data_IF_527224710072
#
_entry.id   IF_527224710072
#
_cell.length_a   1.000
_cell.length_b   1.000
_cell.length_c   1.000
_cell.angle_alpha   90.00
_cell.angle_beta   90.00
_cell.angle_gamma   90.00
#
_symmetry.space_group_name_H-M   'P 1'
#
loop_
_entity.id
_entity.type
_entity.pdbx_description
1 polymer ?
#
# COMPACT_ATOMS: atom_id res chain seq x y z
N UNK A 1 -3.08 15.07 11.58
CA UNK A 1 -2.43 14.80 10.59
C UNK A 1 -0.84 14.54 11.57
N UNK A 2 -0.18 16.12 11.07
CA UNK A 2 0.98 16.42 11.71
C UNK A 2 1.18 16.03 13.07
N UNK A 3 0.60 16.50 13.77
CA UNK A 3 0.57 15.58 15.31
C UNK A 3 0.62 14.00 15.49
N UNK A 4 0.31 13.38 15.06
CA UNK A 4 -0.07 12.03 14.42
C UNK A 4 1.28 11.31 13.89
N UNK A 5 1.54 11.82 12.91
CA UNK A 5 3.01 11.93 12.32
C UNK A 5 4.14 11.87 13.05
N UNK A 6 4.24 13.06 13.91
CA UNK A 6 5.36 13.64 15.17
C UNK A 6 5.37 12.20 16.17
N UNK A 7 4.16 11.71 16.83
CA UNK A 7 4.31 10.79 17.61
C UNK A 7 4.47 9.45 17.27
N UNK A 8 4.14 9.03 15.93
CA UNK A 8 4.81 7.88 15.11
C UNK A 8 6.41 7.95 14.74
N UNK A 9 6.78 9.04 14.83
CA UNK A 9 8.13 9.64 14.38
C UNK A 9 8.71 9.49 12.72
N UNK A 10 7.27 9.70 11.95
CA UNK A 10 7.12 9.52 10.81
C UNK A 10 7.57 10.50 10.02
N UNK A 11 8.53 10.58 9.16
CA UNK A 11 8.40 11.90 8.19
C UNK A 11 7.80 11.93 6.70
N UNK A 12 7.37 13.43 7.00
CA UNK A 12 6.59 13.80 5.44
C UNK A 12 7.41 13.70 4.80
N UNK A 13 8.79 13.80 4.71
CA UNK A 13 9.05 13.08 3.32
C UNK A 13 9.07 11.86 2.66
N UNK A 14 8.41 11.10 3.28
CA UNK A 14 7.56 9.83 2.91
C UNK A 14 6.64 9.65 2.37
N UNK A 15 6.34 11.35 2.09
CA UNK A 15 4.71 11.11 1.86
C UNK A 15 4.42 10.60 0.12
N UNK A 16 3.44 9.68 0.13
CA UNK A 16 3.51 9.12 -1.82
C UNK A 16 1.57 9.23 -1.90
N UNK A 17 1.51 9.68 -3.38
CA UNK A 17 0.13 10.59 -3.43
C UNK A 17 -0.59 9.33 -4.34
N UNK A 18 -1.72 9.22 -4.20
CA UNK A 18 -2.38 7.82 -4.82
C UNK A 18 -4.01 8.33 -5.04
N UNK A 19 -3.99 8.94 -6.43
CA UNK A 19 -5.14 8.87 -7.13
C UNK A 19 -6.63 8.25 -7.96
N UNK A 20 -5.75 6.57 -7.86
CA UNK A 20 -7.14 6.07 -7.96
C UNK A 20 -7.96 5.75 -6.63
N UNK A 21 -9.02 5.49 -7.40
CA UNK A 21 -10.06 5.26 -6.24
C UNK A 21 -9.75 3.98 -5.63
N UNK A 22 -9.43 3.18 -4.94
CA UNK A 22 -9.43 1.89 -4.06
C UNK A 22 -8.75 1.41 -3.12
N UNK A 23 -8.94 3.01 -2.58
CA UNK A 23 -9.29 2.80 -0.67
C UNK A 23 -10.89 2.74 -0.79
N UNK A 24 -11.12 2.61 0.50
CA UNK A 24 -11.96 2.37 1.60
C UNK A 24 -12.58 3.89 1.52
N UNK A 25 -12.31 4.80 1.48
CA UNK A 25 -12.57 6.10 0.95
C UNK A 25 -12.66 7.19 -0.23
N UNK A 26 -12.60 6.11 -1.20
CA UNK A 26 -13.12 6.06 -2.70
C UNK A 26 -13.48 7.49 -2.73
N UNK A 27 -14.14 8.01 -2.33
CA UNK A 27 -15.55 8.91 -2.98
C UNK A 27 -14.68 10.57 -2.80
N UNK A 28 -13.86 10.40 -1.57
CA UNK A 28 -12.81 11.36 -1.25
C UNK A 28 -11.38 11.60 -2.60
N UNK A 29 -11.18 10.74 -3.23
CA UNK A 29 -10.30 10.69 -4.06
C UNK A 29 -10.06 10.81 -5.15
N UNK A 30 -9.64 11.03 -5.84
CA UNK A 30 -9.09 11.78 -7.23
C UNK A 30 -8.38 12.12 -7.68
N UNK A 31 -7.88 12.90 -8.95
CA UNK A 31 -6.21 13.61 -9.58
C UNK A 31 -6.29 14.46 -8.84
N UNK A 32 -7.07 15.21 -8.54
CA UNK A 32 -7.32 16.79 -7.60
C UNK A 32 -7.13 16.52 -6.35
N UNK A 33 -7.89 15.49 -6.04
CA UNK A 33 -7.65 15.17 -4.09
C UNK A 33 -7.05 13.54 -3.85
N UNK A 34 -5.85 13.44 -4.44
CA UNK A 34 -4.94 12.49 -3.90
C UNK A 34 -4.88 12.01 -2.65
N UNK A 35 -5.35 10.27 -2.14
CA UNK A 35 -4.81 10.24 -1.05
C UNK A 35 -3.52 10.19 -0.74
N UNK A 36 -3.13 10.82 0.28
CA UNK A 36 -1.26 10.53 0.87
C UNK A 36 -1.59 9.43 1.76
N UNK A 37 -0.19 9.00 1.63
CA UNK A 37 0.10 7.48 2.26
C UNK A 37 1.86 8.12 3.07
N UNK A 38 2.02 8.07 4.45
CA UNK A 38 3.06 8.42 4.78
C UNK A 38 3.21 6.95 5.54
N UNK A 39 5.23 6.92 5.66
CA UNK A 39 5.25 5.43 5.97
C UNK A 39 6.67 5.87 7.19
N UNK A 40 6.82 4.81 8.08
CA UNK A 40 8.07 4.19 8.34
C UNK A 40 8.22 2.87 7.92
N UNK A 41 8.91 2.29 8.97
CA UNK A 41 10.00 0.69 8.93
C UNK A 41 8.86 0.02 9.02
N UNK A 42 7.84 -0.52 9.93
CA UNK A 42 6.60 -0.53 10.48
C UNK A 42 4.64 -0.04 10.33
N UNK A 43 5.27 1.10 10.19
CA UNK A 43 3.87 1.71 10.10
C UNK A 43 3.17 2.44 8.86
N UNK A 44 2.03 2.44 8.58
CA UNK A 44 1.72 3.29 6.90
C UNK A 44 -0.05 4.18 8.00
N UNK A 45 0.26 5.21 7.29
CA UNK A 45 -0.71 6.61 7.68
C UNK A 45 -1.36 6.76 5.93
N UNK A 46 -2.52 6.46 5.92
CA UNK A 46 -3.11 6.99 4.99
C UNK A 46 -4.07 8.22 5.42
N UNK A 47 -4.16 9.16 4.25
CA UNK A 47 -5.00 10.42 4.47
C UNK A 47 -5.92 10.69 3.71
N UNK A 48 -6.64 10.91 3.61
CA UNK A 48 -7.71 11.74 2.90
C UNK A 48 -7.99 12.72 3.23
N UNK A 49 -7.56 13.92 2.23
CA UNK A 49 -8.44 15.23 2.36
C UNK A 49 -9.77 15.53 2.83
N UNK A 50 -10.72 15.71 3.40
CA UNK A 50 -11.40 15.85 3.94
C UNK A 50 -12.50 14.57 4.27
N UNK A 51 -11.78 13.71 4.03
CA UNK A 51 -12.44 12.61 4.59
C UNK A 51 -12.22 11.95 6.38
N UNK A 52 -13.17 11.05 6.36
CA UNK A 52 -13.59 10.78 7.50
C UNK A 52 -12.93 10.24 8.61
N UNK A 53 -11.94 9.66 8.50
CA UNK A 53 -11.04 8.75 9.28
C UNK A 53 -9.60 8.96 8.46
N UNK A 54 -8.38 9.22 9.21
CA UNK A 54 -7.23 8.36 9.24
C UNK A 54 -7.28 7.07 8.89
N UNK A 55 -6.44 6.36 8.21
CA UNK A 55 -6.26 4.45 7.74
C UNK A 55 -4.77 4.73 8.46
N UNK A 56 -4.48 3.32 9.03
CA UNK A 56 -3.59 3.23 9.85
C UNK A 56 -2.94 1.44 9.81
N UNK A 57 -2.09 1.42 9.04
CA UNK A 57 -1.44 -0.21 8.55
C UNK A 57 -0.34 -0.45 9.81
N UNK A 58 -0.30 -1.29 10.55
CA UNK A 58 0.82 -1.43 11.29
C UNK A 58 1.48 -3.38 11.34
N UNK A 59 2.45 -3.19 10.63
CA UNK A 59 3.45 -4.99 10.44
C UNK A 59 3.40 -5.45 11.62
N UNK A 60 2.61 -6.35 12.19
CA UNK A 60 2.57 -7.08 13.52
C UNK A 60 3.43 -8.39 13.28
N UNK A 61 4.57 -8.81 13.51
CA UNK A 61 5.63 -9.62 13.71
C UNK A 61 4.82 -10.99 13.65
N UNK A 62 3.36 -11.39 14.04
CA UNK A 62 2.51 -12.84 14.37
C UNK A 62 1.12 -12.34 13.59
N UNK A 63 1.27 -11.66 13.46
CA UNK A 63 -0.45 -11.28 12.62
C UNK A 63 -0.68 -10.36 11.24
N UNK A 64 0.77 -10.65 11.14
CA UNK A 64 0.95 -9.23 9.29
C UNK A 64 0.14 -8.24 9.55
N UNK A 65 -0.44 -7.57 8.52
CA UNK A 65 -0.66 -6.29 8.43
C UNK A 65 -2.03 -6.37 9.64
N UNK A 66 -2.25 -5.35 10.52
CA UNK A 66 -2.79 -5.06 11.63
C UNK A 66 -3.66 -3.53 11.23
N UNK A 67 -4.88 -3.28 10.89
CA UNK A 67 -5.61 -2.11 10.24
C UNK A 67 -6.05 -1.52 11.41
N UNK A 68 -5.94 -0.41 11.44
CA UNK A 68 -6.67 1.15 12.60
C UNK A 68 -7.30 2.15 12.00
N UNK A 69 -8.59 2.47 12.14
CA UNK A 69 -8.59 4.14 11.97
C UNK A 69 -9.10 4.78 12.86
N UNK A 70 -8.60 6.20 12.56
CA UNK A 70 -8.59 7.15 13.77
C UNK A 70 -9.47 8.11 13.47
N UNK A 71 -10.60 8.66 13.79
CA UNK A 71 -11.82 9.95 13.15
C UNK A 71 -11.02 11.22 13.43
N UNK A 72 -11.02 11.88 11.97
CA UNK A 72 -10.44 12.95 11.65
C UNK A 72 -11.26 14.11 12.77
N UNK A 73 -12.40 13.83 12.70
CA UNK A 73 -13.46 14.84 13.92
C UNK A 73 -12.27 15.64 15.19
N UNK A 74 -12.46 16.61 14.91
CA UNK A 74 -11.60 17.04 16.07
C UNK A 74 -12.52 16.88 17.40
N UNK A 75 -12.20 15.91 18.18
CA UNK A 75 -12.58 15.43 19.78
C UNK A 75 -11.45 16.11 20.60
N UNK A 76 -11.75 16.20 21.69
CA UNK A 76 -10.96 16.13 22.70
C UNK A 76 -10.26 14.92 22.76
N UNK A 77 -10.80 14.02 22.94
CA UNK A 77 -9.87 12.69 23.34
C UNK A 77 -9.86 12.00 22.03
N UNK A 78 -9.09 11.55 21.02
CA UNK A 78 -9.19 10.68 20.01
C UNK A 78 -9.38 9.55 20.12
N UNK A 79 -10.25 8.56 19.10
CA UNK A 79 -10.30 7.37 18.98
C UNK A 79 -9.73 6.74 17.94
N UNK A 80 -9.59 5.21 18.68
CA UNK A 80 -8.45 4.57 17.45
C UNK A 80 -9.31 3.36 17.54
N UNK A 81 -9.52 2.86 15.94
CA UNK A 81 -10.54 1.73 16.43
C UNK A 81 -9.75 0.89 15.86
N UNK A 82 -9.92 -0.48 16.27
CA UNK A 82 -8.98 -1.37 15.38
C UNK A 82 -10.44 -1.93 13.84
N UNK A 83 -9.62 -2.37 12.75
CA UNK A 83 -10.23 -2.68 12.04
C UNK A 83 -10.15 -4.51 11.58
N UNK A 84 -11.27 -5.22 12.36
CA UNK A 84 -10.86 -6.59 11.78
C UNK A 84 -11.85 -7.47 10.59
N UNK A 85 -12.64 -6.56 9.89
CA UNK A 85 -13.44 -7.24 9.11
C UNK A 85 -12.87 -6.11 7.96
N UNK A 86 -13.40 -4.82 7.62
CA UNK A 86 -13.81 -3.99 6.07
C UNK A 86 -12.23 -4.04 5.26
N UNK A 87 -11.16 -3.99 6.41
CA UNK A 87 -10.12 -3.74 5.40
C UNK A 87 -9.65 -5.49 5.25
N UNK A 88 -9.93 -6.00 5.97
CA UNK A 88 -9.22 -7.78 5.37
C UNK A 88 -9.90 -8.57 4.00
N UNK A 89 -11.02 -7.41 4.29
CA UNK A 89 -11.88 -7.74 2.35
C UNK A 89 -11.12 -8.06 1.32
N UNK A 90 -9.96 -6.86 1.39
CA UNK A 90 -9.51 -6.41 0.79
C UNK A 90 -7.63 -6.93 1.00
N UNK A 91 -6.93 -6.68 1.94
CA UNK A 91 -6.18 -7.02 2.24
C UNK A 91 -5.56 -8.23 3.72
N UNK A 92 -6.57 -9.18 3.02
CA UNK A 92 -6.24 -10.83 3.63
C UNK A 92 -6.52 -11.80 2.38
N UNK A 93 -6.78 -11.69 1.18
CA UNK A 93 -7.18 -11.85 0.09
C UNK A 93 -6.01 -12.65 -0.58
N UNK A 94 -5.96 -13.09 -2.00
CA UNK A 94 -4.80 -13.70 -2.34
C UNK A 94 -3.90 -12.30 -3.06
N UNK A 95 -4.69 -11.41 -3.32
CA UNK A 95 -3.78 -10.04 -3.55
C UNK A 95 -2.63 -9.67 -2.84
N UNK A 96 -3.05 -10.12 -1.44
CA UNK A 96 -1.96 -10.20 -0.32
C UNK A 96 -0.88 -11.28 -0.20
N UNK A 97 -1.08 -11.72 -1.20
CA UNK A 97 -0.44 -13.60 -0.23
C UNK A 97 -0.91 -14.39 0.26
N UNK A 98 -2.77 -14.25 0.80
CA UNK A 98 -3.23 -14.86 1.11
C UNK A 98 -3.05 -14.85 2.77
N UNK A 99 -2.65 -13.49 3.09
CA UNK A 99 -2.17 -13.29 4.77
C UNK A 99 -2.52 -12.17 4.73
N UNK A 100 -2.78 -11.59 5.86
CA UNK A 100 -2.91 -10.05 6.26
C UNK A 100 -1.82 -9.07 5.87
N UNK A 101 -2.20 -8.44 4.78
CA UNK A 101 -1.15 -7.88 4.13
C UNK A 101 -1.40 -6.53 4.04
N UNK A 102 -0.45 -5.71 2.87
CA UNK A 102 -0.37 -4.33 1.96
C UNK A 102 -0.19 -4.62 0.85
N UNK A 103 -0.79 -3.59 -0.55
CA UNK A 103 -1.06 -4.18 -1.40
C UNK A 103 -0.92 -2.44 -2.08
N UNK A 104 0.17 -2.59 -3.40
CA UNK A 104 0.54 -1.65 -4.21
C UNK A 104 0.15 -2.34 -5.76
N UNK A 105 -0.60 -1.33 -6.07
CA UNK A 105 -1.23 -1.53 -7.65
C UNK A 105 -1.16 -0.19 -8.51
N UNK A 106 -0.79 -0.78 -9.61
CA UNK A 106 -0.42 0.00 -11.07
C UNK A 106 -1.58 -0.51 -11.81
N UNK A 107 -2.70 0.46 -12.31
CA UNK A 107 -4.11 0.22 -12.80
C UNK A 107 -4.40 1.87 -13.78
N UNK A 108 -4.51 1.68 -14.91
CA UNK A 108 -4.94 2.69 -15.57
C UNK A 108 -6.20 3.93 -15.04
N UNK A 109 -6.41 4.92 -14.70
CA UNK A 109 -7.62 5.21 -14.13
C UNK A 109 -8.57 6.53 -15.17
N UNK A 110 -9.45 6.60 -15.40
CA UNK A 110 -10.58 7.63 -15.86
C UNK A 110 -9.97 9.42 -14.80
N UNK A 111 -10.30 10.38 -15.24
CA UNK A 111 -10.16 11.23 -15.09
C UNK A 111 -10.88 11.63 -14.10
N UNK A 112 -11.33 10.93 -13.21
CA UNK A 112 -12.04 10.92 -12.00
C UNK A 112 -11.27 9.96 -11.03
N UNK A 113 -10.72 9.27 -11.38
CA UNK A 113 -9.84 8.42 -10.63
C UNK A 113 -10.05 7.03 -10.81
N UNK A 114 -11.36 6.74 -11.28
CA UNK A 114 -12.03 5.55 -11.30
C UNK A 114 -10.99 4.40 -11.59
N UNK A 115 -10.61 3.27 -11.21
CA UNK A 115 -9.96 2.34 -12.19
C UNK A 115 -10.47 1.84 -13.61
N UNK A 116 -9.83 1.75 -14.12
CA UNK A 116 -9.99 0.89 -15.85
C UNK A 116 -9.53 -0.44 -16.01
N UNK A 117 -10.38 -1.17 -15.33
CA UNK A 117 -10.43 -2.87 -14.62
C UNK A 117 -10.40 -3.56 -16.50
N UNK A 118 -10.68 -3.43 -17.05
CA UNK A 118 -10.52 -3.47 -18.73
C UNK A 118 -9.52 -3.74 -19.05
N UNK A 119 -8.40 -2.64 -18.69
CA UNK A 119 -6.76 -2.51 -19.43
C UNK A 119 -5.93 -3.20 -18.34
N UNK A 120 -6.50 -4.27 -17.12
CA UNK A 120 -5.91 -4.72 -16.33
C UNK A 120 -5.40 -4.20 -15.16
N UNK A 121 -4.66 -4.86 -13.98
CA UNK A 121 -4.22 -4.30 -13.00
C UNK A 121 -2.90 -4.76 -12.65
N UNK A 122 -2.26 -4.59 -12.22
CA UNK A 122 -0.71 -5.08 -11.64
C UNK A 122 -0.42 -4.96 -10.15
N UNK A 123 -0.32 -5.74 -9.17
CA UNK A 123 0.55 -5.84 -8.06
C UNK A 123 1.80 -5.51 -8.55
N UNK A 124 2.17 -4.50 -7.52
CA UNK A 124 3.63 -3.52 -7.76
C UNK A 124 4.38 -3.72 -6.53
N UNK A 125 5.62 -5.01 -7.17
CA UNK A 125 6.79 -4.97 -6.12
C UNK A 125 8.18 -4.56 -6.87
N UNK A 126 9.07 -4.82 -5.96
CA UNK A 126 10.74 -4.61 -6.48
C UNK A 126 10.87 -5.35 -7.99
N UNK A 127 9.70 -6.59 -8.22
CA UNK A 127 10.70 -7.52 -9.43
C UNK A 127 9.46 -6.64 -10.43
N UNK A 128 8.42 -5.89 -10.27
CA UNK A 128 7.76 -5.51 -11.14
C UNK A 128 8.61 -4.13 -12.10
N UNK A 129 8.94 -4.47 -13.49
CA UNK A 129 9.34 -3.57 -14.41
C UNK A 129 8.98 -2.24 -13.97
N UNK A 130 9.93 -1.03 -14.12
CA UNK A 130 9.32 0.07 -13.66
C UNK A 130 8.43 0.99 -14.71
N UNK A 131 8.64 0.25 -16.26
CA UNK A 131 7.35 0.51 -17.37
C UNK A 131 6.20 0.88 -16.81
N UNK A 132 5.96 -0.63 -15.70
CA UNK A 132 4.65 -1.19 -15.44
C UNK A 132 3.83 -0.96 -14.18
N UNK A 133 5.01 0.57 -13.54
CA UNK A 133 4.85 0.70 -12.32
C UNK A 133 3.84 2.31 -12.10
N UNK A 134 3.17 2.31 -11.14
CA UNK A 134 2.63 3.58 -10.98
C UNK A 134 1.70 4.50 -11.30
N UNK A 135 0.60 3.17 -11.68
CA UNK A 135 -0.49 3.92 -12.59
C UNK A 135 -1.55 4.41 -11.34
N UNK A 136 -1.89 5.17 -11.39
CA UNK A 136 -2.75 5.66 -10.57
C UNK A 136 -2.23 7.12 -9.55
N UNK A 137 -0.97 6.64 -9.28
CA UNK A 137 -0.25 7.48 -8.56
C UNK A 137 0.91 8.77 -9.29
N UNK A 138 0.96 9.82 -8.55
CA UNK A 138 1.46 10.72 -8.69
C UNK A 138 2.86 10.20 -7.92
N UNK A 139 4.09 11.19 -9.05
CA UNK A 139 5.65 10.68 -9.00
C UNK A 139 6.31 11.54 -9.33
N UNK A 140 7.13 12.11 -8.50
CA UNK A 140 8.00 13.36 -8.63
C UNK A 140 9.54 12.43 -8.36
N UNK A 141 10.36 13.53 -9.19
CA UNK A 141 11.49 12.99 -9.30
C UNK A 141 12.34 12.69 -10.46
N UNK A 142 13.80 12.46 -10.44
CA UNK A 142 14.12 12.24 -11.38
C UNK A 142 14.78 11.40 -11.56
N UNK A 143 14.52 10.11 -13.03
CA UNK A 143 14.46 8.97 -13.97
C UNK A 143 14.95 8.99 -14.67
N UNK A 144 15.44 10.21 -15.51
CA UNK A 144 16.14 10.55 -16.96
C UNK A 144 15.18 9.45 -17.92
N UNK A 145 15.61 8.72 -18.80
CA UNK A 145 14.76 8.73 -20.04
C UNK A 145 13.87 6.83 -19.72
N UNK A 146 13.50 6.44 -18.38
CA UNK A 146 12.96 5.17 -18.03
C UNK A 146 11.46 5.92 -17.96
N UNK A 147 10.80 4.81 -18.63
CA UNK A 147 9.32 5.26 -18.46
C UNK A 147 8.47 4.15 -17.19
N UNK A 148 7.10 5.22 -17.00
CA UNK A 148 6.40 4.43 -16.03
C UNK A 148 5.09 4.97 -16.53
N UNK A 149 4.03 4.64 -15.19
CA UNK A 149 2.58 4.75 -15.83
C UNK A 149 2.12 5.80 -14.90
N UNK A 150 3.26 6.58 -13.86
CA UNK A 150 2.46 7.10 -12.99
C UNK A 150 2.23 8.65 -13.54
N UNK A 151 1.58 9.60 -12.51
CA UNK A 151 1.33 11.27 -13.49
C UNK A 151 -0.10 10.79 -14.64
N UNK A 152 -0.59 9.75 -15.07
CA UNK A 152 -0.90 9.09 -16.32
C UNK A 152 -2.57 9.14 -15.96
N UNK A 153 -3.50 9.74 -16.74
CA UNK A 153 -4.86 9.46 -16.33
C UNK A 153 -5.49 9.58 -18.18
N UNK A 154 -6.37 8.19 -18.30
CA UNK A 154 -6.62 8.06 -19.84
C UNK A 154 -8.12 8.93 -20.11
N UNK A 155 -7.63 10.04 -20.64
CA UNK A 155 -9.08 11.42 -21.05
C UNK A 155 -9.37 10.66 -22.31
N UNK A 156 -9.24 9.86 -23.75
CA UNK A 156 -9.64 8.82 -24.39
C UNK A 156 -9.45 7.78 -24.64
N UNK A 157 -10.06 6.97 -24.28
CA UNK A 157 -10.18 4.91 -24.43
C UNK A 157 -10.32 4.59 -25.45
N UNK A 158 -10.10 5.24 -26.70
CA UNK A 158 -9.91 5.11 -28.12
C UNK A 158 -8.68 5.44 -28.50
N UNK A 159 -7.66 6.42 -28.04
CA UNK A 159 -6.59 6.33 -28.20
C UNK A 159 -5.33 5.26 -27.47
N UNK A 160 -4.79 4.99 -28.41
CA UNK A 160 -3.29 4.31 -28.17
C UNK A 160 -3.15 4.04 -26.74
N UNK A 161 -2.72 3.39 -26.10
CA UNK A 161 -2.19 3.93 -24.28
C UNK A 161 -0.76 3.73 -24.10
N UNK A 162 -0.58 5.30 -23.79
CA UNK A 162 1.45 5.79 -24.27
C UNK A 162 2.28 4.96 -22.74
N UNK A 163 3.03 3.92 -23.19
CA UNK A 163 3.83 3.07 -22.05
C UNK A 163 4.34 4.50 -21.68
N UNK A 164 4.06 5.43 -20.62
CA UNK A 164 4.75 6.26 -20.48
C UNK A 164 5.16 7.36 -21.11
N UNK A 165 4.15 8.55 -20.92
CA UNK A 165 4.13 10.00 -21.87
C UNK A 165 5.31 10.47 -21.33
N UNK A 166 5.73 11.03 -22.46
CA UNK A 166 7.31 12.03 -22.22
C UNK A 166 6.98 13.51 -21.69
N UNK A 167 5.63 13.93 -21.71
CA UNK A 167 5.18 14.70 -20.78
C UNK A 167 4.75 14.81 -18.96
N UNK A 168 5.08 13.21 -18.83
CA UNK A 168 4.80 13.30 -17.19
C UNK A 168 6.18 12.55 -17.02
N UNK A 169 7.23 12.13 -17.40
CA UNK A 169 8.09 12.36 -16.92
C UNK A 169 9.19 13.55 -15.94
N UNK A 170 9.89 12.93 -15.25
CA UNK A 170 10.83 13.86 -14.54
C UNK A 170 10.09 15.35 -13.46
N UNK A 171 8.94 14.65 -13.48
CA UNK A 171 7.87 16.04 -12.84
C UNK A 171 8.79 16.17 -11.36
N UNK A 172 9.17 17.68 -11.17
CA UNK A 172 9.20 18.01 -9.84
C UNK A 172 8.46 18.31 -8.95
N UNK A 173 7.40 19.31 -9.90
CA UNK A 173 6.44 20.00 -9.19
C UNK A 173 5.06 19.61 -9.59
N UNK A 174 3.72 19.09 -8.39
CA UNK A 174 2.75 18.57 -8.76
C UNK A 174 1.42 20.16 -8.79
N UNK A 175 1.98 21.23 -8.86
CA UNK A 175 1.01 22.77 -8.21
C UNK A 175 -0.09 22.47 -9.72
N UNK A 176 0.43 22.64 -10.80
CA UNK A 176 -0.52 22.21 -11.78
C UNK A 176 -1.79 21.56 -12.05
N UNK A 177 -1.38 20.06 -11.20
CA UNK A 177 -2.11 19.07 -11.33
C UNK A 177 -3.30 19.16 -9.95
N UNK A 178 -3.15 19.44 -8.85
CA UNK A 178 -3.76 19.44 -7.43
C UNK A 178 -3.24 20.58 -6.49
N UNK A 179 -4.07 21.10 -5.86
CA UNK A 179 -3.68 21.96 -4.58
C UNK A 179 -2.54 21.44 -3.50
N UNK A 180 -1.59 21.78 -3.71
CA UNK A 180 -0.47 20.96 -2.69
C UNK A 180 -0.38 21.50 -1.18
N UNK A 181 -1.14 22.45 -0.71
CA UNK A 181 -1.57 23.21 0.27
C UNK A 181 -2.27 22.01 1.66
N UNK A 182 -2.62 21.60 0.80
CA UNK A 182 -3.84 19.85 1.80
C UNK A 182 -2.60 19.04 1.90
N UNK A 183 -1.32 18.73 1.79
CA UNK A 183 -0.66 17.82 1.88
C UNK A 183 1.03 18.74 2.40
N UNK A 184 1.34 17.34 3.51
CA UNK A 184 2.62 18.17 4.02
C UNK A 184 3.83 18.11 3.44
N UNK A 185 3.52 17.36 2.21
CA UNK A 185 4.97 18.01 1.23
C UNK A 185 4.38 18.23 -0.37
N UNK A 186 5.22 18.65 -1.24
CA UNK A 186 5.19 19.39 -2.07
C UNK A 186 4.46 17.77 -3.32
N UNK A 187 5.51 16.96 -3.38
CA UNK A 187 5.06 15.54 -4.20
C UNK A 187 4.87 14.55 -3.80
N UNK A 188 5.52 13.25 -4.50
CA UNK A 188 4.87 12.23 -4.09
C UNK A 188 6.42 11.38 -4.93
N UNK A 189 7.50 11.56 -3.74
CA UNK A 189 8.75 10.78 -3.93
C UNK A 189 9.13 9.58 -4.92
N UNK A 190 9.84 9.31 -5.79
CA UNK A 190 10.19 8.25 -6.57
C UNK A 190 10.76 7.42 -5.80
N UNK A 191 11.80 8.02 -5.35
CA UNK A 191 12.52 6.92 -4.25
C UNK A 191 11.95 6.14 -3.09
N UNK A 192 10.51 7.04 -2.36
CA UNK A 192 10.15 6.76 -1.67
C UNK A 192 8.75 5.63 -1.86
N UNK A 193 8.79 5.72 -3.19
CA UNK A 193 7.42 4.95 -3.91
C UNK A 193 8.36 3.48 -4.15
N UNK A 194 9.76 3.84 -4.59
CA UNK A 194 10.12 2.45 -5.26
C UNK A 194 10.50 1.72 -3.41
N UNK A 195 11.04 2.56 -1.93
CA UNK A 195 11.39 2.12 -0.71
C UNK A 195 9.86 1.41 -0.45
N UNK A 196 8.78 1.73 -0.52
CA UNK A 196 7.08 1.66 0.05
C UNK A 196 6.69 0.10 -0.63
N UNK A 197 6.76 -0.12 -2.00
CA UNK A 197 7.07 -0.94 -2.80
C UNK A 197 7.60 -2.33 -2.74
N UNK A 198 8.72 -2.07 -2.35
CA UNK A 198 9.97 -3.13 -1.46
C UNK A 198 9.66 -3.54 -0.52
N UNK A 199 9.21 -2.74 0.69
CA UNK A 199 8.95 -2.97 2.05
C UNK A 199 7.61 -3.67 2.25
N UNK A 200 6.56 -3.12 1.74
CA UNK A 200 5.09 -3.54 1.63
C UNK A 200 5.00 -5.59 1.15
N UNK A 201 5.69 -5.29 0.10
CA UNK A 201 5.70 -7.06 -0.43
C UNK A 201 6.81 -7.71 0.74
N UNK A 202 7.95 -7.22 0.87
CA UNK A 202 8.78 -8.27 2.20
C UNK A 202 7.53 -8.29 3.31
N UNK A 203 7.38 -7.30 3.96
CA UNK A 203 6.52 -7.51 4.79
C UNK A 203 5.16 -8.86 4.76
N UNK A 204 4.66 -9.01 3.70
CA UNK A 204 4.02 -9.90 2.96
C UNK A 204 4.42 -10.90 3.00
N UNK A 205 5.96 -11.13 2.83
CA UNK A 205 6.30 -12.52 2.48
C UNK A 205 7.00 -12.99 3.47
N UNK A 206 7.02 -11.90 4.66
CA UNK A 206 7.54 -12.74 6.04
C UNK A 206 6.45 -12.76 6.78
N UNK A 207 5.23 -12.27 6.68
CA UNK A 207 4.05 -12.67 7.20
C UNK A 207 3.51 -13.71 6.78
N UNK A 208 3.88 -14.17 5.49
CA UNK A 208 3.38 -15.46 5.03
C UNK A 208 4.19 -16.92 5.15
N UNK A 209 5.73 -16.75 5.39
CA UNK A 209 6.47 -17.29 6.14
C UNK A 209 6.66 -17.58 7.21
N UNK A 210 6.00 -16.88 8.61
CA UNK A 210 5.82 -17.15 9.81
C UNK A 210 4.41 -17.91 9.82
N UNK A 211 3.40 -17.69 9.01
CA UNK A 211 1.93 -18.54 9.05
C UNK A 211 2.43 -19.98 8.82
N UNK A 212 3.08 -19.56 7.63
CA UNK A 212 3.82 -21.53 7.41
C UNK A 212 4.54 -22.05 8.27
N UNK A 213 5.45 -21.55 9.06
CA UNK A 213 6.09 -22.06 10.19
C UNK A 213 5.12 -22.42 11.25
N UNK A 214 4.43 -21.67 12.14
CA UNK A 214 3.28 -21.91 12.88
C UNK A 214 2.40 -22.86 12.33
N UNK A 215 2.12 -23.03 11.24
CA UNK A 215 0.90 -24.42 10.63
C UNK A 215 2.18 -25.68 10.98
N UNK A 216 3.23 -25.23 10.71
CA UNK A 216 3.83 -26.97 10.05
C UNK A 216 4.35 -26.98 11.84
N UNK A 217 4.58 -25.92 12.51
CA UNK A 217 4.94 -26.17 14.12
C UNK A 217 3.52 -26.74 15.01
N UNK A 218 2.23 -26.28 14.28
CA UNK A 218 1.33 -26.92 14.80
C UNK A 218 0.90 -28.48 14.20
N UNK A 219 0.84 -28.84 13.21
CA UNK A 219 0.58 -29.79 12.97
C UNK A 219 1.86 -30.90 13.11
N UNK A 220 2.90 -30.84 13.41
CA UNK A 220 4.28 -31.53 14.11
C UNK A 220 3.88 -31.55 15.38
N UNK A 221 3.56 -31.24 16.36
CA UNK A 221 3.07 -31.06 17.91
C UNK A 221 1.46 -31.86 17.64
N UNK A 222 0.71 -31.91 17.12
CA UNK A 222 -0.38 -32.45 16.65
C UNK A 222 0.12 -34.13 16.47
N UNK A 223 1.09 -34.23 15.58
CA UNK A 223 1.44 -35.94 15.31
C UNK A 223 2.40 -36.23 15.98
N UNK A 224 3.32 -35.27 16.99
CA UNK A 224 4.20 -35.98 18.10
C UNK A 224 3.16 -36.21 19.18
N UNK A 225 2.16 -35.85 19.60
CA UNK A 225 0.93 -36.45 20.50
C UNK A 225 0.19 -37.45 20.11
N UNK A 226 0.31 -37.62 18.48
CA UNK A 226 -0.15 -39.08 17.98
C UNK A 226 0.25 -40.02 18.39
N UNK A 227 1.89 -39.62 18.44
CA UNK A 227 2.83 -40.71 18.05
C UNK A 227 3.33 -40.91 19.32
N UNK A 228 2.73 -40.33 21.00
CA UNK A 228 2.88 -40.50 22.02
C UNK A 228 4.57 -40.08 22.19
N UNK A 229 5.49 -39.03 21.54
CA UNK A 229 6.35 -38.53 21.27
C UNK A 229 6.16 -37.04 21.94
N UNK A 230 7.44 -36.72 22.50
CA UNK A 230 7.82 -35.09 23.07
C UNK A 230 6.97 -33.96 22.05
N UNK A 231 6.13 -33.06 22.13
CA UNK A 231 5.49 -32.31 21.12
C UNK A 231 6.81 -31.64 20.55
N UNK A 232 7.77 -31.27 21.11
CA UNK A 232 8.68 -30.75 20.39
C UNK A 232 9.58 -31.35 19.66
N UNK A 233 9.63 -32.82 19.42
CA UNK A 233 10.57 -33.92 19.02
C UNK A 233 10.50 -33.23 17.13
N UNK A 234 11.74 -33.37 17.03
CA UNK A 234 11.92 -32.59 15.33
C UNK A 234 11.39 -33.34 14.85
N UNK A 235 10.78 -33.33 13.58
CA UNK A 235 10.51 -34.26 12.39
C UNK A 235 11.76 -34.80 11.94
N UNK A 236 11.24 -36.46 12.14
CA UNK A 236 12.33 -37.52 10.83
C UNK A 236 12.78 -36.90 10.06
N UNK A 237 14.04 -36.96 9.18
CA UNK A 237 14.30 -36.22 7.70
C UNK A 237 13.76 -37.18 6.54
N UNK A 238 12.83 -38.08 7.05
CA UNK A 238 11.99 -38.64 5.91
C UNK A 238 10.35 -37.54 5.30
N UNK A 239 10.55 -36.78 6.42
CA UNK A 239 9.31 -36.13 6.25
C UNK A 239 9.60 -34.66 5.88
N UNK A 240 10.25 -34.44 5.75
CA UNK A 240 10.92 -32.70 5.06
C UNK A 240 10.71 -32.86 3.55
#
# INVERSE_FOLDING_TARGET
LPALLQELKILPASQLLVFSKTSMQRDRISPRTPRALYFDDDVYVGYCHAGEVIELAVSDPQLGAVFYTLDQTNRETPVIERQTHTCLQCHGATQSDGVPGLLVRSLFVAPNGLPILSEGSYRVDHTTPIKDRWGGWYVTGSHGSQKHLGNFVVRDRSAPRPWGNDVDRNVSDLSDRLSTDNYLAPGSDIVALMVFEHQTHVHNLLTKANYAAQQAMYYQANMNRALGQPVDSPLDSTMR
#
